data_IF_223333861349
#
_entry.id   IF_223333861349
#
_cell.length_a   1.000
_cell.length_b   1.000
_cell.length_c   1.000
_cell.angle_alpha   90.00
_cell.angle_beta   90.00
_cell.angle_gamma   90.00
#
_symmetry.space_group_name_H-M   'P 1'
#
loop_
_entity.id
_entity.type
_entity.pdbx_description
1 polymer ?
#
# COMPACT_ATOMS: atom_id res chain seq x y z
N UNK A 1 33.39 4.35 30.68
CA UNK A 1 31.57 4.50 31.13
C UNK A 1 31.20 4.71 30.26
N UNK A 2 30.36 3.47 30.00
CA UNK A 2 28.67 3.09 29.80
C UNK A 2 28.19 3.61 30.86
N UNK A 3 27.21 4.72 30.89
CA UNK A 3 25.66 4.10 31.85
C UNK A 3 24.76 5.69 31.42
N UNK A 4 23.72 5.23 30.88
CA UNK A 4 22.26 6.07 31.57
C UNK A 4 21.96 7.37 30.90
N UNK A 5 21.75 6.93 29.68
CA UNK A 5 20.74 8.53 29.17
C UNK A 5 19.47 7.53 28.70
N UNK A 6 19.45 6.64 28.86
CA UNK A 6 18.00 6.23 28.03
C UNK A 6 16.99 5.48 29.76
N UNK A 7 16.52 6.15 30.23
CA UNK A 7 15.05 5.93 30.90
C UNK A 7 14.64 7.09 31.55
N UNK A 8 13.28 7.23 30.88
CA UNK A 8 12.66 6.34 31.76
C UNK A 8 11.12 7.27 30.69
N UNK A 9 10.36 6.16 30.35
CA UNK A 9 8.81 6.11 29.54
C UNK A 9 8.62 4.87 28.33
N UNK A 10 9.68 4.49 28.03
CA UNK A 10 9.36 3.09 27.06
C UNK A 10 8.05 2.18 27.60
N UNK A 11 7.60 2.05 28.31
CA UNK A 11 6.90 1.16 29.26
C UNK A 11 5.43 1.72 29.51
N UNK A 12 4.50 1.62 28.19
CA UNK A 12 3.07 1.75 27.94
C UNK A 12 2.00 0.70 27.07
N UNK A 13 0.94 -0.02 27.81
CA UNK A 13 0.36 -1.12 27.22
C UNK A 13 -0.24 -0.44 25.64
N UNK A 14 -0.21 0.83 25.57
CA UNK A 14 -0.92 1.52 24.38
C UNK A 14 0.31 2.09 23.27
N UNK A 15 0.75 1.45 22.27
CA UNK A 15 1.05 1.68 21.01
C UNK A 15 1.83 3.44 21.13
N UNK A 16 2.80 3.67 20.81
CA UNK A 16 3.02 5.19 20.25
C UNK A 16 2.90 5.88 19.30
N UNK A 17 2.00 6.88 19.52
CA UNK A 17 1.55 7.57 17.66
C UNK A 17 2.96 7.49 17.20
N UNK A 18 2.96 6.92 15.85
CA UNK A 18 3.19 7.08 14.82
C UNK A 18 2.68 7.91 13.47
N UNK A 19 3.12 9.09 12.90
CA UNK A 19 2.25 9.37 11.94
C UNK A 19 1.69 8.44 10.48
N UNK A 20 0.49 8.79 10.06
CA UNK A 20 0.28 7.66 9.24
C UNK A 20 0.05 8.64 8.08
N UNK A 21 0.69 8.16 6.69
CA UNK A 21 0.70 8.71 5.50
C UNK A 21 0.02 8.00 4.87
N UNK A 22 -1.61 8.37 4.40
CA UNK A 22 -2.19 7.59 3.11
C UNK A 22 -1.73 8.14 1.96
N UNK A 23 -1.93 7.72 1.18
CA UNK A 23 -1.64 8.26 -0.01
C UNK A 23 -2.82 7.58 -1.46
N UNK A 24 -3.61 8.06 -2.18
CA UNK A 24 -4.36 7.77 -2.83
C UNK A 24 -4.55 7.82 -3.92
N UNK A 25 -4.17 7.12 -4.88
CA UNK A 25 -4.28 6.31 -6.54
C UNK A 25 -5.12 7.60 -7.70
N UNK A 26 -4.89 7.03 -8.25
CA UNK A 26 -5.87 7.94 -10.09
C UNK A 26 -7.07 6.83 -9.32
N UNK A 27 -8.47 7.32 -9.62
CA UNK A 27 -9.09 5.73 -9.94
C UNK A 27 -9.06 5.46 -10.82
N UNK A 28 -9.52 3.74 -11.06
CA UNK A 28 -9.46 2.61 -11.95
C UNK A 28 -11.22 2.90 -12.30
N UNK A 29 -11.51 3.20 -13.85
CA UNK A 29 -12.42 2.81 -14.52
C UNK A 29 -12.87 1.03 -14.71
N UNK A 30 -13.54 0.63 -13.97
CA UNK A 30 -14.84 -0.74 -13.91
C UNK A 30 -15.06 -0.70 -15.42
N UNK A 31 -15.06 -1.39 -16.20
CA UNK A 31 -16.40 -1.49 -17.37
C UNK A 31 -17.58 -2.17 -16.67
N UNK A 32 -18.87 -1.06 -17.14
CA UNK A 32 -19.95 -2.43 -16.90
C UNK A 32 -20.18 -4.04 -17.45
N UNK A 33 -20.50 -4.51 -16.88
CA UNK A 33 -21.36 -6.12 -17.84
C UNK A 33 -21.86 -5.79 -18.63
N UNK A 34 -22.03 -6.46 -19.81
CA UNK A 34 -22.38 -6.68 -21.10
C UNK A 34 -23.92 -7.20 -20.58
N UNK A 35 -24.85 -6.37 -21.80
CA UNK A 35 -26.30 -7.21 -21.30
C UNK A 35 -26.39 -8.58 -21.44
N UNK A 36 -26.70 -9.05 -20.01
CA UNK A 36 -27.10 -10.94 -20.35
C UNK A 36 -26.42 -11.29 -19.36
N UNK A 37 -25.06 -10.67 -19.09
CA UNK A 37 -23.97 -11.13 -18.54
C UNK A 37 -24.07 -11.14 -16.94
N UNK A 38 -24.17 -11.93 -16.13
CA UNK A 38 -23.94 -11.88 -14.69
C UNK A 38 -22.59 -11.96 -14.23
N UNK A 39 -21.85 -12.57 -14.59
CA UNK A 39 -20.06 -12.64 -14.14
C UNK A 39 -19.25 -12.37 -15.14
N UNK A 40 -18.39 -11.78 -15.19
CA UNK A 40 -17.24 -10.97 -15.78
C UNK A 40 -16.57 -12.40 -16.30
N UNK A 41 -15.96 -12.03 -17.32
CA UNK A 41 -14.94 -13.05 -18.23
C UNK A 41 -14.17 -12.91 -16.83
N UNK A 42 -12.96 -14.14 -17.35
CA UNK A 42 -11.81 -13.82 -16.77
C UNK A 42 -10.56 -12.87 -17.19
N UNK A 43 -10.50 -13.20 -18.56
CA UNK A 43 -10.19 -11.63 -19.56
C UNK A 43 -10.36 -10.23 -18.85
N UNK A 44 -11.44 -10.41 -18.22
CA UNK A 44 -11.63 -8.37 -18.06
C UNK A 44 -11.38 -8.33 -16.52
N UNK A 45 -11.67 -9.79 -15.77
CA UNK A 45 -10.78 -9.67 -14.38
C UNK A 45 -9.79 -9.34 -14.33
N UNK A 46 -8.53 -9.99 -15.10
CA UNK A 46 -7.18 -10.08 -15.45
C UNK A 46 -6.64 -8.54 -16.06
N UNK A 47 -7.80 -7.86 -16.96
CA UNK A 47 -7.05 -6.44 -17.43
C UNK A 47 -7.56 -5.74 -16.04
N UNK A 48 -8.48 -5.37 -15.26
CA UNK A 48 -7.93 -4.44 -14.46
C UNK A 48 -7.44 -4.85 -13.05
N UNK A 49 -7.30 -6.13 -13.13
CA UNK A 49 -6.22 -6.67 -12.31
C UNK A 49 -4.91 -6.23 -12.21
N UNK A 50 -4.72 -6.09 -14.13
CA UNK A 50 -3.45 -5.84 -14.40
C UNK A 50 -3.18 -3.98 -14.23
N UNK A 51 -4.31 -3.38 -14.57
CA UNK A 51 -4.22 -2.06 -14.61
C UNK A 51 -4.33 -1.38 -12.64
N UNK A 52 -4.47 -2.30 -12.03
CA UNK A 52 -4.41 -1.52 -10.25
C UNK A 52 -3.30 -2.27 -9.83
N UNK A 53 -2.79 -3.26 -10.50
CA UNK A 53 -0.87 -3.34 -9.99
C UNK A 53 -0.21 -2.49 -10.61
N UNK A 54 -0.43 -2.11 -11.28
CA UNK A 54 0.58 -0.91 -12.43
C UNK A 54 0.13 0.37 -11.44
N UNK A 55 -0.92 0.85 -11.26
CA UNK A 55 -1.09 2.26 -10.63
C UNK A 55 -0.54 2.20 -9.22
N UNK A 56 -0.69 0.38 -8.63
CA UNK A 56 -0.26 0.80 -7.13
C UNK A 56 1.67 0.71 -7.04
N UNK A 57 2.53 0.17 -8.21
CA UNK A 57 3.55 0.20 -8.88
C UNK A 57 4.31 1.60 -8.69
N UNK A 58 2.93 2.36 -9.41
CA UNK A 58 3.14 3.39 -9.62
C UNK A 58 3.28 4.73 -8.84
N UNK A 59 2.37 4.59 -7.94
CA UNK A 59 2.60 5.26 -6.49
C UNK A 59 3.29 5.24 -5.75
N UNK A 60 3.78 3.67 -5.62
CA UNK A 60 4.69 2.78 -4.33
C UNK A 60 6.49 3.69 -5.06
N UNK A 61 5.94 3.46 -6.32
CA UNK A 61 7.72 4.57 -6.90
C UNK A 61 7.71 5.53 -6.82
N UNK A 62 6.68 6.51 -6.98
CA UNK A 62 6.65 8.33 -6.86
C UNK A 62 7.04 8.19 -5.11
N UNK A 63 6.52 7.43 -4.49
CA UNK A 63 6.56 8.03 -2.72
C UNK A 63 7.54 7.28 -2.04
N UNK A 64 7.69 6.26 -2.42
CA UNK A 64 8.37 5.21 -1.32
C UNK A 64 9.85 6.06 -1.12
N UNK A 65 10.36 7.06 -1.76
CA UNK A 65 11.66 7.54 -0.92
C UNK A 65 11.23 8.80 -0.42
N UNK A 66 9.96 8.84 -0.57
CA UNK A 66 9.58 10.22 0.85
C UNK A 66 8.66 9.72 1.94
N UNK A 67 8.35 8.70 1.82
CA UNK A 67 7.50 8.58 3.28
C UNK A 67 7.74 7.21 3.53
N UNK A 68 8.79 6.37 3.24
CA UNK A 68 9.14 5.10 3.40
C UNK A 68 10.91 4.83 3.05
N UNK A 69 11.83 6.27 3.89
CA UNK A 69 13.19 6.15 3.64
C UNK A 69 13.88 4.95 4.29
N UNK A 70 13.48 4.79 5.49
CA UNK A 70 14.04 3.00 6.39
C UNK A 70 13.79 1.61 5.19
N UNK A 71 13.29 1.66 4.81
CA UNK A 71 12.08 0.40 4.06
C UNK A 71 13.20 -0.63 3.91
N UNK A 72 12.47 -1.95 4.73
CA UNK A 72 13.32 -2.84 5.05
C UNK A 72 13.16 -4.08 3.74
N UNK A 73 11.75 -3.55 2.57
CA UNK A 73 11.84 -4.55 1.81
C UNK A 73 10.87 -3.90 1.12
N UNK A 74 10.67 -3.78 -0.39
CA UNK A 74 10.22 -3.29 -1.48
C UNK A 74 8.48 -4.31 -1.61
N UNK A 75 8.03 -3.26 -2.18
CA UNK A 75 6.89 -3.77 -2.78
C UNK A 75 6.54 -4.86 -3.40
N UNK A 76 5.91 -5.93 -2.83
CA UNK A 76 5.58 -6.92 -3.41
C UNK A 76 4.11 -7.72 -3.36
N UNK A 77 3.91 -7.36 -4.54
CA UNK A 77 2.04 -8.56 -4.56
C UNK A 77 1.94 -10.02 -5.20
N UNK A 78 1.39 -10.34 -4.18
CA UNK A 78 0.94 -11.96 -4.07
C UNK A 78 0.10 -12.47 -5.42
N UNK A 79 -0.26 -13.82 -5.73
CA UNK A 79 -0.50 -14.17 -6.72
C UNK A 79 -1.82 -14.73 -5.94
#
# INVERSE_FOLDING_TARGET
>A
MLEAYSTVNDVGIIPFRHPITTVVGKPIPVPALEEGQTDPTQEQILAVQQLYIDELFSIYNKYKDVYAKDRKQELCITD
#
